data_IF_017602549772
#
_entry.id   IF_017602549772
#
_cell.length_a   1.000
_cell.length_b   1.000
_cell.length_c   1.000
_cell.angle_alpha   90.00
_cell.angle_beta   90.00
_cell.angle_gamma   90.00
#
_symmetry.space_group_name_H-M   'P 1'
#
loop_
_entity.id
_entity.type
_entity.pdbx_description
1 polymer ?
#
# COMPACT_ATOMS: atom_id res chain seq x y z
N UNK A 1 -37.26 14.49 -36.61
CA UNK A 1 -35.70 14.19 -36.23
C UNK A 1 -35.22 13.16 -34.88
N UNK A 2 -35.19 11.98 -34.71
CA UNK A 2 -34.73 11.24 -34.28
C UNK A 2 -33.89 11.64 -32.49
N UNK A 3 -34.31 10.82 -31.68
CA UNK A 3 -32.97 10.66 -30.77
C UNK A 3 -32.60 11.68 -29.38
N UNK A 4 -33.59 11.17 -28.22
CA UNK A 4 -33.32 10.73 -27.12
C UNK A 4 -31.69 10.53 -26.50
N UNK A 5 -30.55 10.46 -27.16
CA UNK A 5 -29.98 9.88 -26.51
C UNK A 5 -29.22 10.28 -25.34
N UNK A 6 -28.86 10.53 -24.37
CA UNK A 6 -28.71 11.42 -23.33
C UNK A 6 -28.88 11.15 -21.74
N UNK A 7 -30.48 10.58 -21.53
CA UNK A 7 -30.62 10.39 -19.99
C UNK A 7 -30.62 9.33 -19.75
N UNK A 8 -29.78 8.46 -19.94
CA UNK A 8 -29.40 6.94 -18.91
C UNK A 8 -28.07 6.54 -19.14
N UNK A 9 -26.74 6.88 -18.26
CA UNK A 9 -26.01 6.73 -17.99
C UNK A 9 -25.57 7.35 -16.21
N UNK A 10 -26.30 8.12 -15.84
CA UNK A 10 -26.17 8.99 -14.96
C UNK A 10 -26.39 7.74 -13.38
N UNK A 11 -26.89 6.84 -13.56
CA UNK A 11 -27.27 6.00 -12.57
C UNK A 11 -27.06 4.51 -12.27
N UNK A 12 -25.55 4.37 -12.75
CA UNK A 12 -24.95 2.99 -12.59
C UNK A 12 -23.37 3.07 -12.28
N UNK A 13 -22.74 4.09 -11.60
CA UNK A 13 -21.57 4.68 -11.44
C UNK A 13 -21.31 4.95 -10.19
N UNK A 14 -21.98 5.32 -9.06
CA UNK A 14 -21.88 5.09 -7.50
C UNK A 14 -20.98 3.79 -7.05
N UNK A 15 -20.75 3.08 -7.34
CA UNK A 15 -20.64 1.62 -6.63
C UNK A 15 -18.87 1.31 -7.52
N UNK A 16 -18.80 1.95 -8.60
CA UNK A 16 -17.42 1.32 -9.16
C UNK A 16 -16.65 2.77 -9.15
N UNK A 17 -16.89 4.17 -8.66
CA UNK A 17 -16.49 5.02 -8.08
C UNK A 17 -15.38 4.89 -6.93
N UNK A 18 -16.78 4.17 -6.15
CA UNK A 18 -16.45 4.16 -4.62
C UNK A 18 -15.26 2.92 -4.46
N UNK A 19 -15.36 1.81 -5.44
CA UNK A 19 -14.50 0.79 -5.38
C UNK A 19 -13.11 1.15 -5.55
N UNK A 20 -13.28 2.82 -7.05
CA UNK A 20 -11.84 2.69 -7.55
C UNK A 20 -11.52 3.82 -6.04
N UNK A 21 -11.46 4.63 -5.71
CA UNK A 21 -11.49 5.21 -4.87
C UNK A 21 -11.07 4.38 -3.73
N UNK A 22 -11.74 3.43 -2.88
CA UNK A 22 -10.93 2.56 -2.58
C UNK A 22 -9.76 1.58 -2.96
N UNK A 23 -9.58 1.22 -4.10
CA UNK A 23 -8.41 0.71 -4.63
C UNK A 23 -7.34 1.65 -4.06
N UNK A 24 -7.52 2.72 -4.96
CA UNK A 24 -6.76 3.92 -4.89
C UNK A 24 -5.93 4.20 -3.56
N UNK A 25 -6.81 4.51 -2.65
CA UNK A 25 -6.07 4.57 -1.34
C UNK A 25 -5.56 3.42 -0.61
N UNK A 26 -5.77 2.55 -1.16
CA UNK A 26 -4.79 1.29 -0.76
C UNK A 26 -3.75 0.86 -1.04
N UNK A 27 -3.75 1.75 -2.87
CA UNK A 27 -2.71 1.82 -3.34
C UNK A 27 -1.39 2.48 -2.40
N UNK A 28 -2.28 3.70 -1.95
CA UNK A 28 -1.12 4.79 -1.09
C UNK A 28 -0.86 4.03 0.06
N UNK A 29 -1.58 3.28 0.95
CA UNK A 29 -1.44 2.68 1.73
C UNK A 29 -0.22 1.98 2.12
N UNK A 30 -0.40 1.10 1.13
CA UNK A 30 0.84 -0.33 1.05
C UNK A 30 2.53 0.24 0.36
N UNK A 31 2.26 1.69 -0.44
CA UNK A 31 3.24 2.18 -0.93
C UNK A 31 3.68 3.05 0.15
N UNK A 32 3.22 3.99 0.92
CA UNK A 32 3.72 3.99 1.95
C UNK A 32 4.32 3.03 3.25
N UNK A 33 3.65 2.52 3.24
CA UNK A 33 4.28 0.65 4.30
C UNK A 33 5.58 0.30 3.59
N UNK A 34 5.42 0.19 2.65
CA UNK A 34 6.58 -0.31 1.91
C UNK A 34 7.83 0.49 1.67
N UNK A 35 7.68 2.02 1.50
CA UNK A 35 8.78 3.22 1.44
C UNK A 35 8.80 2.96 3.32
N UNK A 36 8.32 2.84 4.39
CA UNK A 36 8.58 3.08 5.66
C UNK A 36 9.37 1.96 6.39
N UNK A 37 8.77 1.04 5.51
CA UNK A 37 9.81 -0.42 5.78
C UNK A 37 11.11 -0.20 5.53
N UNK A 38 10.91 0.27 4.10
CA UNK A 38 12.88 0.48 3.36
C UNK A 38 13.77 1.03 4.22
N UNK A 39 13.22 2.50 4.52
CA UNK A 39 13.45 3.62 5.59
C UNK A 39 13.92 2.96 6.63
N UNK A 40 13.41 2.08 8.11
CA UNK A 40 13.40 1.73 8.79
C UNK A 40 14.60 0.39 8.78
N UNK A 41 14.21 -0.24 7.34
CA UNK A 41 15.03 -1.34 7.26
C UNK A 41 16.62 -0.70 7.30
N UNK A 42 16.58 0.64 5.99
CA UNK A 42 18.38 0.80 6.11
C UNK A 42 18.82 1.76 7.41
N UNK A 43 17.87 2.07 7.81
CA UNK A 43 18.00 3.15 9.10
C UNK A 43 18.77 1.81 10.38
N UNK A 44 17.88 1.15 10.56
CA UNK A 44 18.29 -0.28 11.40
C UNK A 44 19.49 -1.10 11.41
N UNK A 45 19.69 -1.17 9.60
CA UNK A 45 21.13 -1.69 8.77
C UNK A 45 21.93 -0.69 9.21
N UNK A 46 22.17 0.50 9.45
CA UNK A 46 23.28 1.59 9.76
C UNK A 46 23.68 1.36 11.05
N UNK A 47 22.36 1.42 11.95
CA UNK A 47 22.52 1.31 13.65
C UNK A 47 23.16 0.14 13.66
N UNK A 48 23.45 -1.18 13.55
CA UNK A 48 23.89 -2.10 13.38
C UNK A 48 25.03 -1.94 13.52
N UNK A 49 26.19 -1.27 12.65
CA UNK A 49 27.30 -1.03 12.45
C UNK A 49 27.34 -0.52 13.93
N UNK A 50 26.74 0.33 14.35
CA UNK A 50 27.54 0.82 16.07
C UNK A 50 26.86 0.05 17.08
N UNK A 51 27.84 -0.48 17.50
CA UNK A 51 27.89 -1.36 18.62
C UNK A 51 27.46 -0.96 19.98
N UNK A 52 27.04 0.69 19.89
CA UNK A 52 26.60 1.65 21.48
C UNK A 52 24.48 1.13 21.43
N UNK A 53 24.24 0.33 20.81
CA UNK A 53 22.59 0.42 20.49
C UNK A 53 21.70 -0.41 20.39
N UNK A 54 22.25 -2.08 20.73
CA UNK A 54 21.96 -3.28 20.72
C UNK A 54 20.10 -3.78 21.01
N UNK A 55 19.86 -2.46 21.37
CA UNK A 55 18.22 -3.00 21.60
C UNK A 55 17.57 -2.62 20.62
N UNK A 56 17.83 -1.26 20.26
CA UNK A 56 17.08 0.00 19.62
C UNK A 56 16.94 -0.29 17.89
N UNK A 57 18.10 -0.87 17.43
CA UNK A 57 18.78 -1.79 16.26
C UNK A 57 17.90 -2.99 16.07
N UNK A 58 17.52 -3.74 16.93
CA UNK A 58 16.88 -5.11 16.50
C UNK A 58 15.37 -4.95 16.30
N UNK A 59 14.93 -3.94 17.52
CA UNK A 59 13.55 -3.47 16.99
C UNK A 59 13.54 -2.63 15.52
N UNK A 60 13.93 -1.79 15.79
CA UNK A 60 14.14 -1.03 13.82
C UNK A 60 14.05 -1.92 12.64
N UNK A 61 15.12 -2.86 13.11
CA UNK A 61 15.26 -3.84 11.66
C UNK A 61 14.04 -4.91 11.98
N UNK A 62 13.53 -5.00 12.94
CA UNK A 62 12.44 -6.40 13.20
C UNK A 62 11.45 -5.76 12.08
N UNK A 63 11.32 -4.44 12.81
CA UNK A 63 9.70 -3.92 12.24
C UNK A 63 10.19 -3.56 10.82
N UNK A 64 11.13 -2.54 10.94
CA UNK A 64 11.04 -2.47 9.32
C UNK A 64 11.30 -3.33 8.17
N UNK A 65 11.70 -4.53 8.26
CA UNK A 65 11.25 -5.85 8.00
C UNK A 65 9.81 -6.47 7.65
N UNK A 66 9.08 -6.40 8.80
CA UNK A 66 8.31 -6.68 8.95
C UNK A 66 7.25 -6.12 8.08
N UNK A 67 7.25 -4.78 8.21
CA UNK A 67 6.13 -3.69 7.31
C UNK A 67 7.14 -3.67 6.26
N UNK A 68 8.05 -3.80 5.48
CA UNK A 68 8.63 -4.32 3.99
C UNK A 68 7.71 -5.61 3.72
N UNK A 69 7.21 -6.62 4.54
CA UNK A 69 6.81 -7.76 4.19
C UNK A 69 4.92 -7.88 4.21
N UNK A 70 4.59 -6.71 5.23
CA UNK A 70 3.31 -6.51 4.79
C UNK A 70 2.93 -5.61 3.69
N UNK A 71 3.88 -4.73 3.36
CA UNK A 71 3.69 -3.93 2.18
C UNK A 71 3.72 -4.91 0.69
N UNK A 72 4.56 -5.34 0.93
CA UNK A 72 4.76 -6.67 -0.07
C UNK A 72 3.75 -7.89 -0.37
N UNK A 73 2.74 -8.28 0.55
CA UNK A 73 1.80 -9.00 0.65
C UNK A 73 0.57 -8.15 0.34
N UNK A 74 0.36 -6.59 0.83
CA UNK A 74 -0.63 -5.96 1.05
C UNK A 74 -0.37 -5.53 -1.03
N UNK A 75 0.39 -5.47 -1.94
CA UNK A 75 0.52 -5.04 -3.08
C UNK A 75 0.31 -6.69 -3.73
N UNK A 76 0.34 -7.62 -3.41
CA UNK A 76 0.38 -9.09 -3.39
C UNK A 76 -0.86 -9.46 -3.75
N UNK A 77 -1.68 -8.94 -2.68
CA UNK A 77 -2.93 -9.10 -2.11
C UNK A 77 -4.14 -8.17 -3.52
N UNK A 78 -3.75 -7.09 -3.79
CA UNK A 78 -4.58 -5.88 -4.30
C UNK A 78 -4.28 -6.96 -6.48
N UNK A 79 -2.86 -7.29 -6.26
CA UNK A 79 -2.93 -7.30 -7.58
C UNK A 79 -3.56 -8.95 -7.97
N UNK A 80 -4.01 -9.78 -7.05
CA UNK A 80 -4.83 -10.39 -7.21
C UNK A 80 -6.24 -10.89 -7.01
N UNK A 81 -6.71 -9.79 -5.94
CA UNK A 81 -8.06 -9.37 -6.27
C UNK A 81 -8.42 -9.06 -7.10
N UNK A 82 -7.55 -7.61 -8.05
CA UNK A 82 -7.74 -7.18 -9.65
C UNK A 82 -7.62 -8.31 -10.30
N UNK A 83 -7.48 -9.13 -10.63
CA UNK A 83 -6.96 -10.45 -11.08
C UNK A 83 -8.47 -11.26 -11.00
N UNK A 84 -9.17 -11.38 -10.48
CA UNK A 84 -10.68 -12.24 -10.48
C UNK A 84 -11.55 -11.61 -10.75
#
# INVERSE_FOLDING_TARGET
MPENVQRSDKSSNSHASALRVLVQEYEWIHLSLGILGNVLFFVGSVLFLFESVTRLDIYTFIVGSFLMLVGAVGKALVRYVEKS
#
